data_IF_771681257885
#
_entry.id   IF_771681257885
#
_cell.length_a   1.000
_cell.length_b   1.000
_cell.length_c   1.000
_cell.angle_alpha   90.00
_cell.angle_beta   90.00
_cell.angle_gamma   90.00
#
_symmetry.space_group_name_H-M   'P 1'
#
loop_
_entity.id
_entity.type
_entity.pdbx_description
1 polymer ?
#
# COMPACT_ATOMS: atom_id res chain seq x y z
N UNK A 1 0.97 16.02 5.23
CA UNK A 1 0.78 15.70 6.32
C UNK A 1 0.02 14.28 6.04
N UNK A 2 0.92 12.99 6.51
CA UNK A 2 0.33 11.46 5.95
C UNK A 2 -0.61 11.00 6.36
N UNK A 3 -1.59 12.00 7.17
CA UNK A 3 -2.64 11.85 7.96
C UNK A 3 -3.83 12.13 6.96
N UNK A 4 -3.38 13.25 6.27
CA UNK A 4 -4.58 14.21 5.28
C UNK A 4 -4.80 13.22 3.85
N UNK A 5 -4.47 12.12 3.73
CA UNK A 5 -4.64 11.22 2.66
C UNK A 5 -5.49 9.80 3.16
N UNK A 6 -6.36 9.63 2.10
CA UNK A 6 -6.90 8.53 2.81
C UNK A 6 -6.61 7.18 2.26
N UNK A 7 -5.24 7.40 1.41
CA UNK A 7 -4.77 6.36 1.03
C UNK A 7 -4.13 5.14 1.96
N UNK A 8 -4.82 3.72 1.82
CA UNK A 8 -4.63 2.83 3.11
C UNK A 8 -3.12 1.83 2.96
N UNK A 9 -2.08 2.88 1.58
CA UNK A 9 -0.88 2.38 1.18
C UNK A 9 0.30 3.03 1.59
N UNK A 10 1.13 2.48 2.19
CA UNK A 10 2.75 3.71 2.64
C UNK A 10 3.12 4.34 0.95
N UNK A 11 3.28 3.15 -0.20
CA UNK A 11 3.93 3.74 -1.68
C UNK A 11 2.72 4.79 -1.94
N UNK A 12 1.81 4.68 -1.99
CA UNK A 12 0.48 5.73 -2.70
C UNK A 12 0.71 6.81 -2.04
N UNK A 13 1.49 7.07 -1.11
CA UNK A 13 1.77 8.19 -0.24
C UNK A 13 3.05 8.75 -0.57
N UNK A 14 3.89 8.16 -1.06
CA UNK A 14 5.21 8.89 -1.56
C UNK A 14 4.87 9.71 -3.44
N UNK A 15 3.52 9.01 -3.77
CA UNK A 15 3.42 9.67 -4.75
C UNK A 15 3.15 11.16 -4.71
N UNK A 16 4.08 12.00 -5.58
CA UNK A 16 3.85 13.47 -5.20
C UNK A 16 4.31 13.91 -4.37
N UNK A 17 4.85 13.64 -3.01
CA UNK A 17 5.28 14.17 -2.30
C UNK A 17 7.10 13.96 -2.49
N UNK A 18 7.52 13.13 -3.11
CA UNK A 18 8.79 13.38 -3.25
C UNK A 18 9.41 13.43 -4.60
N UNK A 19 10.13 14.63 -5.33
CA UNK A 19 10.64 14.07 -6.38
C UNK A 19 11.23 13.26 -6.83
N UNK A 20 10.94 13.10 -8.55
CA UNK A 20 12.24 11.74 -8.74
C UNK A 20 11.69 10.37 -8.09
N UNK A 21 10.59 10.43 -7.44
CA UNK A 21 9.88 8.73 -7.09
C UNK A 21 8.47 8.68 -7.56
N UNK A 22 9.12 7.88 -8.61
CA UNK A 22 7.48 7.20 -9.58
C UNK A 22 7.29 5.90 -8.81
N UNK A 23 5.29 5.85 -8.22
CA UNK A 23 4.81 5.00 -8.13
C UNK A 23 4.08 4.54 -9.16
N UNK A 24 3.70 3.52 -9.24
CA UNK A 24 3.04 2.54 -10.32
C UNK A 24 2.00 1.67 -9.68
N UNK A 25 0.75 1.73 -9.62
CA UNK A 25 -0.14 0.80 -9.37
C UNK A 25 -0.20 -0.12 -10.62
N UNK A 26 0.67 -1.64 -10.60
CA UNK A 26 0.25 -2.08 -11.72
C UNK A 26 -1.32 -2.65 -12.22
N UNK A 27 -1.97 -2.99 -11.61
CA UNK A 27 -3.26 -3.26 -11.23
C UNK A 27 -4.41 -2.57 -10.26
N UNK A 28 -5.51 -2.44 -10.70
CA UNK A 28 -6.77 -2.26 -9.76
C UNK A 28 -7.12 -3.43 -8.41
N UNK A 29 -6.27 -4.34 -8.78
CA UNK A 29 -6.61 -5.26 -7.42
C UNK A 29 -6.62 -5.11 -6.01
N UNK A 30 -7.47 -5.49 -5.04
CA UNK A 30 -6.85 -4.72 -3.86
C UNK A 30 -5.97 -5.16 -3.14
N UNK A 31 -5.13 -6.32 -3.44
CA UNK A 31 -3.64 -6.80 -3.42
C UNK A 31 -2.72 -6.50 -3.87
N UNK A 32 -2.99 -5.84 -5.23
CA UNK A 32 -1.87 -5.26 -5.89
C UNK A 32 -0.74 -4.75 -5.44
N UNK A 33 0.49 -4.66 -5.25
CA UNK A 33 1.82 -4.18 -5.10
C UNK A 33 2.21 -2.90 -5.73
N UNK A 34 2.13 -1.77 -5.43
CA UNK A 34 2.44 -0.52 -5.88
C UNK A 34 3.96 -0.89 -6.70
N UNK A 35 4.51 -0.44 -7.29
CA UNK A 35 5.95 -0.45 -7.81
C UNK A 35 6.51 1.03 -7.23
N UNK A 36 7.52 1.30 -6.75
CA UNK A 36 8.19 1.95 -6.05
C UNK A 36 9.25 2.40 -6.99
N UNK A 37 10.03 3.02 -7.83
CA UNK A 37 10.90 3.88 -8.44
C UNK A 37 11.68 4.49 -7.99
N UNK A 38 12.94 4.79 -7.48
CA UNK A 38 14.11 5.87 -7.27
C UNK A 38 14.57 6.41 -8.53
N UNK A 39 14.18 8.15 -9.22
CA UNK A 39 15.33 7.79 -10.26
C UNK A 39 14.77 7.34 -11.45
N UNK A 40 13.99 6.48 -11.78
CA UNK A 40 13.99 5.79 -12.88
C UNK A 40 14.32 4.35 -12.77
N UNK A 41 14.69 3.52 -13.96
CA UNK A 41 14.96 2.27 -14.04
C UNK A 41 16.76 2.38 -14.44
N UNK A 42 16.66 1.61 -13.17
CA UNK A 42 18.51 1.25 -12.86
C UNK A 42 19.02 0.27 -13.28
N UNK A 43 17.99 -0.39 -13.22
CA UNK A 43 18.47 -2.25 -13.66
C UNK A 43 17.57 -2.77 -14.28
N UNK A 44 17.75 -4.35 -15.80
CA UNK A 44 16.89 -4.82 -16.26
C UNK A 44 16.11 -5.85 -15.13
N UNK A 45 16.65 -6.09 -14.04
CA UNK A 45 16.46 -7.28 -13.11
C UNK A 45 15.53 -6.99 -12.35
N UNK A 46 16.03 -5.96 -11.83
CA UNK A 46 15.19 -5.75 -10.29
C UNK A 46 15.78 -3.97 -9.91
N UNK A 47 14.21 -3.12 -10.20
CA UNK A 47 14.41 -1.54 -10.28
C UNK A 47 14.09 -0.65 -8.82
N UNK A 48 13.86 -2.03 -8.02
CA UNK A 48 13.15 -1.93 -6.61
C UNK A 48 13.99 -0.58 -5.35
N UNK A 49 13.69 -0.04 -4.58
CA UNK A 49 14.78 0.54 -3.79
C UNK A 49 15.00 -0.06 -2.48
N UNK A 50 15.93 0.23 -2.09
CA UNK A 50 16.06 -0.51 -0.63
C UNK A 50 15.69 -0.16 0.57
N UNK A 51 14.41 -0.66 1.08
CA UNK A 51 13.70 -0.59 2.55
C UNK A 51 14.34 -0.67 3.29
N UNK A 52 14.89 0.36 4.37
CA UNK A 52 15.02 0.34 6.05
C UNK A 52 14.23 0.78 6.63
N UNK A 53 14.05 -0.28 7.43
CA UNK A 53 12.74 0.06 8.25
C UNK A 53 13.39 -0.17 9.87
N UNK A 54 13.55 1.44 10.55
CA UNK A 54 13.70 1.38 11.89
C UNK A 54 15.38 0.82 12.28
N UNK A 55 16.33 1.03 10.85
CA UNK A 55 17.42 0.56 10.53
C UNK A 55 18.11 -0.49 10.37
N UNK A 56 16.51 -1.66 9.86
CA UNK A 56 16.66 -2.87 9.18
C UNK A 56 16.46 -2.81 7.74
N UNK A 57 17.03 -3.91 6.90
CA UNK A 57 16.96 -3.63 5.60
C UNK A 57 15.61 -5.17 5.72
N UNK A 58 14.73 -4.50 4.74
CA UNK A 58 13.66 -5.48 4.64
C UNK A 58 13.82 -5.88 2.88
N UNK A 59 13.72 -6.96 2.65
CA UNK A 59 13.02 -7.59 1.06
C UNK A 59 11.85 -7.62 1.44
N UNK A 60 11.92 -7.07 -0.16
CA UNK A 60 9.97 -6.73 -0.46
C UNK A 60 9.22 -5.21 -0.32
N UNK A 61 8.71 -5.32 -0.31
CA UNK A 61 7.57 -4.07 -0.16
C UNK A 61 7.27 -3.49 1.10
N UNK A 62 6.79 -2.40 1.98
CA UNK A 62 6.44 -1.94 3.18
C UNK A 62 4.62 -2.39 3.08
N UNK A 63 4.04 -2.56 2.05
CA UNK A 63 2.80 -2.64 2.50
C UNK A 63 2.02 -3.17 3.66
N UNK A 64 3.20 -3.86 4.27
CA UNK A 64 2.14 -4.65 5.42
C UNK A 64 2.43 -3.33 6.77
N UNK A 65 3.02 -2.78 5.92
CA UNK A 65 3.13 -1.46 7.76
C UNK A 65 1.99 -0.68 7.47
N UNK A 66 1.59 -0.23 9.13
CA UNK A 66 0.20 0.75 8.77
C UNK A 66 0.75 2.16 8.72
N UNK A 67 0.27 2.80 7.53
CA UNK A 67 1.01 4.33 7.90
C UNK A 67 0.52 5.09 8.28
N UNK A 68 -0.63 4.37 10.01
CA UNK A 68 -0.33 5.24 11.19
C UNK A 68 0.78 5.19 11.99
N UNK A 69 1.29 3.86 12.12
CA UNK A 69 2.21 3.66 12.64
C UNK A 69 3.77 4.45 12.28
N UNK A 70 3.41 4.92 11.39
CA UNK A 70 5.01 5.92 10.38
C UNK A 70 5.01 7.26 11.01
N UNK A 71 6.41 7.72 11.35
CA UNK A 71 6.65 9.19 12.14
C UNK A 71 6.79 9.97 10.93
N UNK A 72 7.98 9.25 10.13
CA UNK A 72 8.90 9.89 9.19
C UNK A 72 9.09 8.79 7.94
N UNK A 73 9.79 9.39 6.66
CA UNK A 73 9.54 8.95 5.46
C UNK A 73 11.13 9.59 4.95
N UNK A 74 12.31 8.95 4.57
CA UNK A 74 13.31 9.83 4.37
C UNK A 74 13.45 8.99 2.73
N UNK A 75 13.80 9.57 1.57
CA UNK A 75 14.33 9.15 0.57
C UNK A 75 15.54 9.46 -0.05
N UNK A 76 16.49 8.48 0.38
CA UNK A 76 18.28 8.70 -0.12
C UNK A 76 17.88 8.38 -2.02
N UNK A 77 18.25 9.39 -2.29
CA UNK A 77 18.49 9.53 -3.53
C UNK A 77 19.86 9.19 -4.53
N UNK A 78 20.94 9.94 -3.89
CA UNK A 78 22.10 9.94 -4.15
C UNK A 78 22.67 8.69 -3.77
N UNK A 79 23.77 7.89 -4.81
CA UNK A 79 24.90 6.93 -4.73
C UNK A 79 25.60 7.49 -2.91
N UNK A 80 26.06 8.94 -3.08
CA UNK A 80 26.91 9.21 -1.60
C UNK A 80 26.23 8.94 -0.30
N UNK A 81 24.57 9.07 -0.20
CA UNK A 81 23.53 8.82 1.31
C UNK A 81 23.97 7.72 0.91
N UNK A 82 23.54 7.16 -0.11
CA UNK A 82 23.25 5.50 -0.03
C UNK A 82 24.42 4.74 0.47
N UNK A 83 26.04 5.05 0.51
CA UNK A 83 26.73 4.33 0.02
C UNK A 83 27.00 3.30 1.39
N UNK A 84 26.28 4.02 2.55
CA UNK A 84 26.78 3.17 4.14
C UNK A 84 25.69 1.57 4.32
N UNK A 85 24.87 1.74 2.83
CA UNK A 85 23.78 0.36 2.89
C UNK A 85 24.41 -0.40 1.15
N UNK A 86 25.37 -0.09 0.72
CA UNK A 86 26.49 -0.95 -0.03
C UNK A 86 25.73 -0.91 -1.47
N UNK A 87 26.40 -1.72 -2.04
CA UNK A 87 25.46 -2.14 -3.96
C UNK A 87 23.97 -2.37 -3.97
N UNK A 88 23.02 -2.99 -2.77
CA UNK A 88 21.84 -2.50 -2.39
C UNK A 88 20.92 -1.55 -2.77
N UNK A 89 22.12 -0.47 -2.32
CA UNK A 89 21.66 1.04 -2.78
C UNK A 89 21.43 1.39 -3.76
N UNK A 90 21.80 0.52 -4.70
CA UNK A 90 22.33 1.78 -6.41
C UNK A 90 20.69 2.08 -6.61
N UNK A 91 19.81 1.52 -7.07
CA UNK A 91 17.98 2.22 -6.85
C UNK A 91 17.60 3.01 -5.98
N UNK A 92 18.58 3.62 -5.07
CA UNK A 92 17.84 4.67 -3.66
C UNK A 92 17.59 3.27 -2.44
N UNK A 93 17.58 4.43 -1.70
CA UNK A 93 16.68 3.92 -0.66
C UNK A 93 15.87 4.51 0.07
N UNK A 94 14.84 4.02 0.98
CA UNK A 94 13.43 4.22 1.44
C UNK A 94 14.01 4.09 3.11
N UNK A 95 14.14 5.03 3.94
CA UNK A 95 14.04 4.92 4.92
C UNK A 95 12.58 4.93 5.74
N UNK A 96 12.22 4.40 6.77
CA UNK A 96 11.24 4.30 7.20
C UNK A 96 11.49 4.49 9.16
N UNK A 97 10.78 5.34 9.33
CA UNK A 97 11.23 5.28 11.27
C UNK A 97 9.66 5.26 11.83
N UNK A 98 9.65 4.36 12.19
CA UNK A 98 7.98 4.28 13.31
C UNK A 98 7.78 5.02 14.13
N UNK A 99 6.70 5.58 14.84
CA UNK A 99 6.66 6.07 16.11
C UNK A 99 7.11 4.93 17.07
N UNK A 100 7.72 5.71 18.29
CA UNK A 100 8.27 5.33 19.26
C UNK A 100 7.43 6.22 20.65
N UNK A 101 7.43 5.42 21.44
CA UNK A 101 6.64 6.26 22.91
C UNK A 101 7.61 7.41 22.90
N UNK A 102 6.44 8.72 23.70
CA UNK A 102 7.36 9.83 24.07
C UNK A 102 6.90 9.78 25.36
N UNK A 103 7.85 11.00 26.31
CA UNK A 103 7.52 10.99 27.69
C UNK A 103 6.67 11.74 28.15
N UNK A 104 6.09 11.14 28.58
CA UNK A 104 4.82 11.76 29.14
C UNK A 104 3.75 10.45 29.78
N UNK A 105 2.26 11.19 29.73
CA UNK A 105 1.24 10.17 29.97
C UNK A 105 0.81 9.21 28.85
N UNK A 106 0.23 8.08 29.38
CA UNK A 106 0.31 6.72 28.09
C UNK A 106 -1.24 7.88 27.32
N UNK A 107 -0.96 7.38 25.39
CA UNK A 107 -1.81 7.88 24.65
C UNK A 107 -2.06 6.93 24.22
N UNK A 108 -3.83 6.55 23.89
CA UNK A 108 -4.65 5.80 22.93
C UNK A 108 -4.93 6.43 22.28
N UNK A 109 -4.72 6.11 20.97
CA UNK A 109 -5.43 6.35 19.76
C UNK A 109 -6.29 5.85 19.03
N UNK A 110 -7.60 5.57 18.53
CA UNK A 110 -8.54 5.01 17.98
C UNK A 110 -8.65 5.64 16.83
N UNK A 111 -8.61 4.91 15.52
CA UNK A 111 -8.61 5.61 14.30
C UNK A 111 -9.93 4.59 13.49
N UNK A 112 -11.13 4.89 12.96
CA UNK A 112 -12.00 4.41 12.22
C UNK A 112 -12.05 4.79 10.71
N UNK A 113 -11.96 4.40 10.01
CA UNK A 113 -12.70 4.96 8.60
C UNK A 113 -13.67 4.07 7.62
N UNK A 114 -14.48 4.28 7.20
CA UNK A 114 -15.30 3.69 6.52
C UNK A 114 -15.77 4.19 5.11
N UNK A 115 -15.65 3.88 3.87
CA UNK A 115 -15.89 4.23 2.80
C UNK A 115 -16.10 3.05 1.21
N UNK A 116 -16.24 3.81 0.65
CA UNK A 116 -16.93 3.20 -0.64
C UNK A 116 -15.92 3.57 -1.82
N UNK A 117 -15.82 2.64 -2.70
CA UNK A 117 -14.46 2.81 -3.74
C UNK A 117 -15.84 2.41 -5.35
N UNK A 118 -15.80 3.03 -6.19
CA UNK A 118 -15.98 2.71 -7.39
C UNK A 118 -15.42 2.99 -8.77
N UNK A 119 -15.36 2.21 -9.55
CA UNK A 119 -14.74 2.14 -10.42
C UNK A 119 -14.81 3.65 -11.54
N UNK A 120 -13.57 4.73 -11.43
CA UNK A 120 -13.89 5.42 -11.83
C UNK A 120 -14.03 6.24 -13.54
N UNK A 121 -14.05 5.17 -14.33
CA UNK A 121 -14.20 4.95 -15.59
C UNK A 121 -14.58 3.33 -15.88
N UNK A 122 -15.65 3.13 -16.99
CA UNK A 122 -15.94 2.22 -17.26
C UNK A 122 -15.49 1.85 -19.00
N UNK A 123 -14.83 1.24 -19.87
CA UNK A 123 -14.85 1.34 -21.15
C UNK A 123 -16.62 1.02 -21.42
N UNK A 124 -16.53 1.36 -22.70
CA UNK A 124 -17.92 1.90 -23.48
C UNK A 124 -17.37 0.86 -24.34
N UNK A 125 -18.74 -0.63 -24.27
CA UNK A 125 -18.59 -1.87 -24.96
C UNK A 125 -19.88 -1.59 -26.10
N UNK A 126 -19.48 -2.23 -27.13
CA UNK A 126 -20.72 -2.48 -28.11
C UNK A 126 -21.85 -3.12 -27.36
N UNK A 127 -23.35 -2.81 -27.14
CA UNK A 127 -24.45 -3.54 -27.25
C UNK A 127 -24.87 -4.60 -28.27
N UNK A 128 -25.50 -5.95 -27.88
CA UNK A 128 -26.10 -6.26 -28.43
C UNK A 128 -26.37 -6.40 -29.70
N UNK A 129 -27.41 -5.13 -30.30
CA UNK A 129 -27.53 -5.08 -31.62
C UNK A 129 -26.29 -4.51 -32.13
N UNK A 130 -25.47 -3.59 -31.78
CA UNK A 130 -24.09 -2.98 -32.51
C UNK A 130 -23.22 -4.23 -32.48
N UNK A 131 -23.10 -4.91 -31.53
CA UNK A 131 -22.29 -6.17 -31.73
C UNK A 131 -22.76 -7.10 -32.85
N UNK A 132 -23.70 -7.51 -33.32
CA UNK A 132 -24.66 -8.66 -34.35
C UNK A 132 -24.16 -7.45 -35.79
N UNK A 133 -24.19 -6.21 -35.67
CA UNK A 133 -24.41 -5.67 -36.70
C UNK A 133 -23.11 -5.45 -37.45
N UNK A 134 -22.02 -5.12 -36.69
CA UNK A 134 -20.27 -5.42 -37.00
C UNK A 134 -20.00 -6.69 -37.38
N UNK A 135 -20.61 -7.68 -36.57
CA UNK A 135 -20.29 -8.78 -36.65
C UNK A 135 -20.91 -9.39 -38.30
N UNK A 136 -22.00 -9.17 -38.41
CA UNK A 136 -22.55 -9.18 -39.96
C UNK A 136 -21.99 -8.27 -41.24
N UNK A 137 -21.32 -6.90 -40.70
CA UNK A 137 -20.82 -6.21 -41.76
C UNK A 137 -19.33 -6.94 -41.85
N UNK A 138 -18.31 -7.68 -40.52
CA UNK A 138 -16.93 -8.14 -40.76
C UNK A 138 -17.22 -9.69 -41.63
N UNK A 139 -18.43 -10.26 -41.69
CA UNK A 139 -18.75 -11.65 -42.94
C UNK A 139 -18.58 -11.26 -44.03
N UNK A 140 -19.80 -10.04 -44.41
CA UNK A 140 -20.28 -9.71 -45.59
C UNK A 140 -18.79 -9.20 -46.55
N UNK A 141 -18.39 -8.41 -45.56
CA UNK A 141 -16.68 -7.74 -45.89
C UNK A 141 -15.94 -9.22 -46.39
N UNK A 142 -16.09 -10.39 -45.79
CA UNK A 142 -14.90 -11.62 -46.09
C UNK A 142 -15.64 -12.21 -47.03
N UNK A 143 -16.68 -11.83 -47.55
CA UNK A 143 -17.69 -12.44 -49.20
C UNK A 143 -18.06 -13.72 -48.38
N UNK A 144 -18.65 -13.61 -47.19
CA UNK A 144 -19.52 -14.85 -46.37
C UNK A 144 -20.72 -13.99 -46.20
N UNK A 145 -21.94 -14.78 -46.01
CA UNK A 145 -23.54 -14.41 -45.44
C UNK A 145 -23.23 -13.99 -44.14
N UNK A 146 -24.05 -13.38 -43.92
CA UNK A 146 -24.09 -12.73 -42.51
C UNK A 146 -24.66 -13.70 -41.34
N UNK A 147 -24.26 -13.41 -40.47
CA UNK A 147 -24.74 -14.71 -39.15
C UNK A 147 -25.65 -14.47 -38.30
N UNK A 148 -26.81 -12.62 -38.25
CA UNK A 148 -27.48 -13.16 -37.81
C UNK A 148 -28.21 -12.18 -38.90
N UNK A 149 -29.28 -12.68 -38.70
CA UNK A 149 -30.61 -13.04 -39.63
C UNK A 149 -31.24 -11.25 -39.35
N UNK A 150 -31.76 -10.98 -38.21
CA UNK A 150 -32.37 -9.72 -37.86
C UNK A 150 -31.10 -9.24 -36.52
N UNK A 151 -30.49 -8.22 -36.81
CA UNK A 151 -29.53 -7.73 -35.66
C UNK A 151 -30.58 -7.30 -34.46
N UNK A 152 -31.19 -6.38 -35.20
CA UNK A 152 -32.09 -5.49 -34.21
C UNK A 152 -33.25 -6.55 -33.24
N UNK A 153 -33.24 -7.30 -33.35
CA UNK A 153 -33.73 -8.49 -32.04
C UNK A 153 -33.55 -8.93 -30.90
N UNK A 154 -31.81 -8.20 -30.95
CA UNK A 154 -31.44 -8.56 -29.57
C UNK A 154 -31.36 -7.13 -28.64
N UNK A 155 -32.04 -5.99 -28.87
CA UNK A 155 -31.95 -5.12 -28.49
C UNK A 155 -31.03 -4.55 -27.76
N UNK A 156 -30.62 -4.13 -26.26
CA UNK A 156 -29.94 -3.71 -25.77
C UNK A 156 -28.67 -4.86 -25.28
N UNK A 157 -29.57 -6.02 -24.51
CA UNK A 157 -28.63 -6.85 -23.98
C UNK A 157 -28.19 -6.55 -22.99
N UNK A 158 -27.44 -7.44 -22.47
CA UNK A 158 -26.80 -7.43 -21.08
C UNK A 158 -25.41 -7.18 -20.75
N UNK A 159 -25.21 -5.81 -20.59
CA UNK A 159 -23.76 -5.32 -20.14
C UNK A 159 -23.22 -6.07 -19.49
N UNK A 160 -22.25 -6.79 -20.12
CA UNK A 160 -21.24 -7.86 -18.93
C UNK A 160 -20.50 -7.14 -18.06
N UNK A 161 -19.97 -5.81 -18.96
CA UNK A 161 -18.43 -5.20 -18.23
C UNK A 161 -19.60 -4.67 -16.78
N UNK A 162 -20.99 -4.19 -16.99
CA UNK A 162 -21.67 -3.63 -15.71
C UNK A 162 -21.52 -4.44 -14.47
N UNK A 163 -21.91 -6.06 -15.20
CA UNK A 163 -22.22 -7.04 -14.40
C UNK A 163 -20.88 -8.00 -13.29
N UNK A 164 -19.89 -7.39 -13.93
CA UNK A 164 -18.39 -7.57 -13.31
C UNK A 164 -18.03 -6.79 -12.71
N UNK A 165 -18.40 -5.53 -12.67
CA UNK A 165 -18.11 -4.35 -11.92
C UNK A 165 -19.00 -4.42 -10.33
N UNK A 166 -17.95 -4.34 -9.64
CA UNK A 166 -18.73 -3.99 -8.11
C UNK A 166 -18.56 -2.73 -7.61
N UNK A 167 -19.87 -1.97 -8.03
CA UNK A 167 -20.28 -0.80 -7.36
C UNK A 167 -20.55 -0.72 -5.72
N UNK A 168 -19.99 0.47 -4.97
CA UNK A 168 -19.64 0.74 -4.26
C UNK A 168 -19.15 -0.29 -2.99
N UNK A 169 -18.18 -0.58 -3.59
CA UNK A 169 -17.06 -1.29 -3.01
C UNK A 169 -17.01 -0.99 -1.61
N UNK A 170 -17.29 -1.69 -0.22
CA UNK A 170 -16.81 -1.23 0.91
C UNK A 170 -15.04 -1.30 1.29
N UNK A 171 -14.79 -0.23 1.85
CA UNK A 171 -13.84 -0.14 2.89
C UNK A 171 -13.52 0.17 3.98
N UNK A 172 -13.46 -0.97 5.13
CA UNK A 172 -12.91 -0.44 6.22
C UNK A 172 -11.62 -0.63 7.18
N UNK A 173 -11.71 0.40 7.98
CA UNK A 173 -10.28 0.05 8.55
C UNK A 173 -10.49 0.90 9.94
N UNK A 174 -9.79 0.10 10.93
CA UNK A 174 -9.90 0.33 12.46
C UNK A 174 -7.93 0.26 13.02
N UNK A 175 -7.71 0.99 13.30
CA UNK A 175 -6.15 0.98 14.09
C UNK A 175 -6.24 1.75 15.40
N UNK A 176 -6.07 0.89 16.27
CA UNK A 176 -5.49 1.85 18.08
C UNK A 176 -4.28 0.91 18.08
N UNK A 177 -3.34 2.28 18.83
CA UNK A 177 -2.28 2.39 19.04
C UNK A 177 -2.49 3.05 20.61
N UNK A 178 -1.24 2.68 21.47
CA UNK A 178 -1.16 3.15 22.68
C UNK A 178 0.47 3.10 22.43
N UNK A 179 1.05 4.18 23.51
CA UNK A 179 2.34 4.97 22.97
C UNK A 179 2.35 5.61 24.03
N UNK A 180 3.36 5.68 24.84
CA UNK A 180 4.11 6.06 25.92
C UNK A 180 5.56 5.94 26.48
N UNK A 181 6.01 6.97 27.12
CA UNK A 181 7.57 6.74 27.92
C UNK A 181 7.57 7.58 29.04
N UNK A 182 8.47 6.59 30.51
CA UNK A 182 8.91 7.63 31.04
C UNK A 182 10.52 7.44 31.17
N UNK A 183 11.38 7.72 32.03
CA UNK A 183 13.28 7.73 32.10
C UNK A 183 13.68 6.29 31.93
N UNK A 184 12.67 5.12 31.73
CA UNK A 184 13.21 3.88 31.81
C UNK A 184 12.83 2.81 31.14
N UNK A 185 11.61 3.31 30.25
CA UNK A 185 10.97 2.91 29.41
C UNK A 185 9.90 3.58 28.26
N UNK A 186 10.20 3.45 27.02
CA UNK A 186 9.32 3.33 25.99
C UNK A 186 9.05 2.79 25.15
N UNK A 187 7.31 2.98 24.74
CA UNK A 187 6.75 1.71 24.25
C UNK A 187 5.93 2.64 23.54
N UNK A 188 5.46 2.02 22.26
CA UNK A 188 4.46 1.89 21.54
C UNK A 188 4.21 0.43 20.55
N UNK A 189 2.60 0.32 21.21
CA UNK A 189 1.85 -0.76 20.65
C UNK A 189 0.73 -0.20 19.58
N UNK A 190 0.77 -1.31 18.27
CA UNK A 190 -0.12 -0.67 17.36
C UNK A 190 -1.13 -2.20 17.04
N UNK A 191 -2.29 -2.12 16.83
CA UNK A 191 -2.81 -3.03 16.25
C UNK A 191 -3.93 -2.53 14.77
N UNK A 192 -3.76 -2.79 13.89
CA UNK A 192 -4.84 -2.23 12.84
C UNK A 192 -5.68 -3.33 11.98
N UNK A 193 -6.77 -3.13 11.34
CA UNK A 193 -7.55 -4.03 10.77
C UNK A 193 -7.79 -3.89 9.30
N UNK A 194 -7.54 -3.62 8.44
CA UNK A 194 -8.35 -3.66 7.45
C UNK A 194 -9.10 -4.53 6.53
N UNK A 195 -9.88 -4.00 5.84
CA UNK A 195 -10.89 -4.77 5.17
C UNK A 195 -11.43 -3.93 4.01
N UNK A 196 -11.02 -4.41 2.51
CA UNK A 196 -11.17 -3.45 1.20
C UNK A 196 -11.86 -4.98 -0.25
N UNK A 197 -12.96 -4.72 -0.23
CA UNK A 197 -13.17 -5.11 -1.46
C UNK A 197 -13.03 -4.26 -2.90
N UNK A 198 -12.24 -5.80 -3.48
CA UNK A 198 -12.22 -5.32 -4.84
C UNK A 198 -13.41 -4.74 -6.21
N UNK A 199 -13.17 -3.53 -6.63
CA UNK A 199 -14.23 -2.92 -7.65
C UNK A 199 -14.60 -3.77 -9.30
N UNK A 200 -13.83 -4.93 -9.39
CA UNK A 200 -14.27 -6.47 -10.04
C UNK A 200 -13.97 -7.42 -9.30
N UNK A 201 -15.23 -8.36 -9.79
CA UNK A 201 -15.64 -9.47 -9.75
C UNK A 201 -17.19 -9.89 -9.18
N UNK A 202 -17.70 -8.82 -9.31
CA UNK A 202 -19.48 -8.74 -9.38
C UNK A 202 -19.77 -9.17 -7.85
N UNK A 203 -20.50 -9.52 -7.41
CA UNK A 203 -21.12 -10.41 -6.40
C UNK A 203 -20.81 -11.24 -6.16
N UNK A 204 -19.53 -11.92 -6.41
CA UNK A 204 -19.07 -13.32 -6.32
C UNK A 204 -17.94 -13.16 -5.39
N UNK A 205 -18.13 -12.54 -4.10
CA UNK A 205 -16.71 -12.23 -3.61
C UNK A 205 -15.20 -12.59 -3.58
N UNK A 206 -15.07 -12.80 -4.67
CA UNK A 206 -14.32 -13.51 -5.23
C UNK A 206 -12.14 -12.22 -4.72
N UNK A 207 -12.51 -10.95 -4.75
CA UNK A 207 -11.78 -10.04 -5.14
C UNK A 207 -11.86 -8.99 -3.48
N UNK A 208 -11.64 -9.79 -2.70
CA UNK A 208 -11.34 -9.47 -0.91
C UNK A 208 -9.78 -9.31 -0.32
N UNK A 209 -9.89 -7.85 0.20
CA UNK A 209 -8.80 -7.98 0.76
C UNK A 209 -8.68 -7.64 2.10
N UNK A 210 -8.21 -8.36 3.11
CA UNK A 210 -8.07 -8.42 4.58
C UNK A 210 -6.60 -8.66 5.06
N UNK A 211 -6.33 -7.38 6.13
CA UNK A 211 -4.62 -7.49 6.25
C UNK A 211 -5.44 -7.20 8.09
N UNK A 212 -4.71 -7.92 8.91
CA UNK A 212 -4.46 -7.90 10.55
C UNK A 212 -2.52 -7.18 10.37
N UNK A 213 -3.07 -6.42 11.32
CA UNK A 213 -1.33 -5.96 11.59
C UNK A 213 -1.06 -5.79 12.88
N UNK A 214 -0.03 -6.55 13.59
CA UNK A 214 0.24 -6.20 15.27
C UNK A 214 1.99 -5.88 15.38
N UNK A 215 1.73 -4.48 15.92
CA UNK A 215 3.14 -3.92 16.24
C UNK A 215 3.33 -3.76 17.36
N UNK A 216 4.84 -4.45 17.98
CA UNK A 216 5.49 -3.63 19.21
C UNK A 216 6.83 -3.04 19.13
N UNK A 217 6.63 -2.03 19.42
CA UNK A 217 8.35 -1.08 19.60
C UNK A 217 8.44 -0.64 21.26
N UNK A 218 9.27 -1.55 21.59
CA UNK A 218 9.84 -1.44 23.36
C UNK A 218 11.20 -1.20 23.45
N UNK A 219 11.61 -0.05 24.46
CA UNK A 219 12.96 -0.04 24.24
C UNK A 219 12.75 -0.01 25.93
N UNK A 220 13.41 -0.12 26.76
CA UNK A 220 14.02 0.00 28.12
C UNK A 220 15.21 0.15 28.08
N UNK A 221 15.77 1.30 29.29
CA UNK A 221 17.14 1.33 29.40
C UNK A 221 17.21 1.07 31.22
N UNK A 222 18.30 -0.14 31.08
CA UNK A 222 18.67 -0.90 31.65
C UNK A 222 19.42 0.21 32.97
N UNK A 223 20.62 0.66 32.24
CA UNK A 223 21.56 1.44 32.73
C UNK A 223 21.54 3.05 32.58
N UNK A 224 21.46 3.94 33.30
CA UNK A 224 21.67 5.16 32.78
C UNK A 224 22.41 5.82 34.41
N UNK A 225 23.36 5.79 34.11
CA UNK A 225 24.35 6.73 35.61
C UNK A 225 25.32 7.15 34.56
N UNK A 226 25.18 8.30 34.19
CA UNK A 226 25.36 9.49 33.34
C UNK A 226 26.90 10.13 33.52
N UNK A 227 27.04 9.94 34.76
CA UNK A 227 27.94 10.48 35.78
C UNK A 227 28.97 10.12 36.54
N UNK A 228 29.14 8.70 36.60
CA UNK A 228 30.18 8.00 37.46
C UNK A 228 31.02 6.87 36.75
N UNK A 229 30.70 6.46 35.25
CA UNK A 229 31.72 6.33 35.42
C UNK A 229 32.32 6.19 33.44
N UNK A 230 33.66 6.21 33.35
CA UNK A 230 34.07 6.61 32.20
C UNK A 230 33.89 5.61 31.11
N UNK A 231 33.42 4.13 30.94
CA UNK A 231 33.19 4.04 29.78
C UNK A 231 31.80 3.02 30.06
N UNK A 232 30.79 2.84 30.09
CA UNK A 232 29.38 2.74 30.03
C UNK A 232 28.92 3.38 30.68
N UNK A 233 27.97 4.42 30.37
CA UNK A 233 27.63 6.00 30.79
C UNK A 233 25.50 5.11 30.71
N UNK A 234 25.36 4.25 29.58
CA UNK A 234 23.87 4.44 29.15
C UNK A 234 23.88 3.14 28.33
N UNK A 235 23.14 1.91 28.97
CA UNK A 235 22.99 0.67 28.55
C UNK A 235 21.05 0.66 28.11
N UNK A 236 20.74 0.49 26.61
CA UNK A 236 19.89 0.72 26.43
C UNK A 236 19.14 -0.78 25.39
N UNK A 237 18.29 -1.49 26.10
CA UNK A 237 17.71 -2.36 25.10
C UNK A 237 16.31 -2.16 24.35
N UNK A 238 16.93 -2.41 22.86
CA UNK A 238 15.20 -1.85 22.55
C UNK A 238 14.92 -3.34 21.64
N UNK A 239 13.75 -3.30 21.25
CA UNK A 239 12.83 -4.69 20.55
C UNK A 239 11.47 -4.20 19.82
N UNK A 240 11.71 -4.68 18.52
CA UNK A 240 10.51 -3.78 17.37
C UNK A 240 10.44 -5.04 16.65
N UNK A 241 9.13 -5.67 16.98
CA UNK A 241 8.60 -6.95 16.43
C UNK A 241 7.39 -5.64 15.66
N UNK A 242 7.14 -6.42 13.78
CA UNK A 242 5.99 -6.18 13.40
C UNK A 242 5.30 -7.34 12.69
N UNK A 243 4.11 -7.89 12.80
CA UNK A 243 3.51 -9.21 11.91
C UNK A 243 2.51 -8.65 11.43
N UNK A 244 2.01 -9.56 9.72
CA UNK A 244 0.87 -8.90 9.22
C UNK A 244 0.81 -10.15 8.46
N UNK A 245 -0.51 -10.24 8.45
CA UNK A 245 -1.63 -11.46 7.66
C UNK A 245 -2.41 -10.55 6.76
N UNK A 246 -2.06 -11.00 5.21
CA UNK A 246 -2.36 -10.99 4.85
C UNK A 246 -3.34 -11.75 3.39
#
# INVERSE_FOLDING_TARGET
>A
DLKAQSNNRIESVLQGMTSGVTVTAPSGAPDAAAQVRVRGVGSINNSEPLYIVDGMAISGGIDYLNPNDIERIEVLKDAASGAVYGARAANGVILVTTKKGQKGKATVNYDFSYGWQNPWRKPNVLNATEYAIIMNEGYINAGQAPIYDNPYEFGEGTDWVDEVLNHNAPIMKHDLSISGANDNVNYALSAGYLTREGTVGGNFDRSNYERVTVRSNIGVTIWDKSKERNWLNKLTVSTSASSARI
#
